data_IF_380593372553
#
_entry.id   IF_380593372553
#
_cell.length_a   1.000
_cell.length_b   1.000
_cell.length_c   1.000
_cell.angle_alpha   90.00
_cell.angle_beta   90.00
_cell.angle_gamma   90.00
#
_symmetry.space_group_name_H-M   'P 1'
#
loop_
_entity.id
_entity.type
_entity.pdbx_description
1 polymer ?
#
# COMPACT_ATOMS: atom_id res chain seq x y z
N UNK A 1 -14.07 -26.00 -12.76
CA UNK A 1 -12.81 -25.79 -13.44
C UNK A 1 -13.03 -24.55 -14.55
N UNK A 2 -12.85 -23.87 -14.11
CA UNK A 2 -12.38 -22.61 -15.23
C UNK A 2 -11.58 -21.82 -15.54
N UNK A 3 -11.69 -21.79 -16.94
CA UNK A 3 -10.30 -21.76 -17.59
C UNK A 3 -9.54 -20.52 -17.38
N UNK A 4 -8.40 -20.36 -16.50
CA UNK A 4 -7.35 -19.51 -16.50
C UNK A 4 -6.87 -18.52 -18.01
N UNK A 5 -7.29 -17.65 -17.71
CA UNK A 5 -6.98 -16.73 -18.73
C UNK A 5 -5.37 -16.74 -18.53
N UNK A 6 -4.35 -16.44 -19.79
CA UNK A 6 -3.17 -16.60 -19.99
C UNK A 6 -2.33 -15.09 -19.76
N UNK A 7 -2.07 -15.20 -18.53
CA UNK A 7 -0.90 -13.86 -18.53
C UNK A 7 -1.99 -12.84 -17.29
N UNK A 8 -3.45 -12.76 -17.64
CA UNK A 8 -3.89 -11.54 -16.96
C UNK A 8 -4.19 -11.79 -15.45
N UNK A 9 -4.45 -10.70 -14.98
CA UNK A 9 -5.12 -10.60 -13.11
C UNK A 9 -6.54 -11.25 -13.64
N UNK A 10 -6.57 -11.98 -12.91
CA UNK A 10 -8.37 -12.04 -12.95
C UNK A 10 -8.71 -11.35 -11.80
N UNK A 11 -9.95 -10.98 -12.41
CA UNK A 11 -10.71 -9.84 -11.63
C UNK A 11 -10.46 -10.04 -10.11
N UNK A 12 -10.96 -11.34 -9.19
CA UNK A 12 -10.67 -11.73 -7.88
C UNK A 12 -9.03 -11.25 -7.38
N UNK A 13 -7.98 -11.37 -8.20
CA UNK A 13 -6.54 -11.30 -8.01
C UNK A 13 -6.53 -9.78 -7.98
N UNK A 14 -7.33 -8.95 -9.09
CA UNK A 14 -6.96 -6.96 -8.90
C UNK A 14 -8.00 -6.85 -7.73
N UNK A 15 -8.93 -7.40 -7.42
CA UNK A 15 -9.43 -6.69 -6.08
C UNK A 15 -8.85 -7.00 -5.09
N UNK A 16 -8.20 -8.26 -4.68
CA UNK A 16 -7.29 -8.36 -4.16
C UNK A 16 -5.98 -7.63 -3.63
N UNK A 17 -5.99 -7.57 -5.03
CA UNK A 17 -4.56 -6.23 -4.97
C UNK A 17 -5.04 -5.00 -4.50
N UNK A 18 -5.93 -4.37 -5.35
CA UNK A 18 -6.34 -2.93 -4.76
C UNK A 18 -6.70 -2.91 -3.54
N UNK A 19 -7.42 -4.28 -2.80
CA UNK A 19 -7.72 -4.07 -1.59
C UNK A 19 -6.39 -3.75 -0.26
N UNK A 20 -5.24 -4.94 -1.19
CA UNK A 20 -3.96 -4.73 -0.27
C UNK A 20 -3.56 -3.35 -0.16
N UNK A 21 -3.33 -2.71 -1.68
CA UNK A 21 -2.79 -1.70 -1.68
C UNK A 21 -3.32 -0.48 -1.00
N UNK A 22 -4.46 -0.23 -1.05
CA UNK A 22 -5.38 0.27 0.07
C UNK A 22 -5.05 0.40 1.46
N UNK A 23 -4.93 -1.10 2.20
CA UNK A 23 -4.14 -1.63 3.27
C UNK A 23 -3.37 -1.35 3.84
N UNK A 24 -2.36 -1.10 2.66
CA UNK A 24 -1.45 -0.54 3.25
C UNK A 24 -1.42 0.93 3.19
N UNK A 25 -1.64 1.68 2.71
CA UNK A 25 -1.36 3.10 2.58
C UNK A 25 -2.58 3.33 3.46
N UNK A 26 -3.31 3.03 3.75
CA UNK A 26 -4.53 3.43 5.25
C UNK A 26 -3.73 2.76 6.74
N UNK A 27 -3.67 1.72 6.51
CA UNK A 27 -2.92 1.00 7.17
C UNK A 27 -1.92 1.51 8.36
N UNK A 28 -0.46 2.00 6.88
CA UNK A 28 0.73 2.63 7.83
C UNK A 28 0.15 4.29 7.66
N UNK A 29 -0.56 4.87 7.22
CA UNK A 29 -0.85 6.28 7.54
C UNK A 29 -1.46 6.49 9.25
N UNK A 30 -2.67 5.71 8.77
CA UNK A 30 -3.70 5.31 10.31
C UNK A 30 -2.69 5.63 11.42
N UNK A 31 -1.45 4.80 11.05
CA UNK A 31 -0.46 4.21 12.39
C UNK A 31 0.06 5.90 12.41
N UNK A 32 0.82 5.88 11.69
CA UNK A 32 1.92 7.39 11.93
C UNK A 32 0.56 8.43 12.67
N UNK A 33 -0.56 8.60 12.08
CA UNK A 33 -1.44 9.21 12.90
C UNK A 33 -2.04 9.18 13.84
N UNK A 34 -1.60 7.54 14.60
CA UNK A 34 -2.32 7.21 15.93
C UNK A 34 -1.37 7.61 16.71
N UNK A 35 0.02 7.45 16.42
CA UNK A 35 1.57 7.49 17.12
C UNK A 35 1.61 9.32 17.01
N UNK A 36 1.15 10.18 16.66
CA UNK A 36 1.04 11.08 17.13
C UNK A 36 -0.35 12.39 18.17
N UNK A 37 0.47 12.16 19.11
CA UNK A 37 -0.79 12.24 20.03
C UNK A 37 -1.33 13.73 19.45
N UNK A 38 -2.61 14.02 19.60
CA UNK A 38 -3.20 15.43 19.12
C UNK A 38 -4.24 15.79 20.73
N UNK A 39 -3.66 16.96 21.08
CA UNK A 39 -4.22 17.46 22.12
C UNK A 39 -6.14 17.50 22.13
N UNK A 40 -6.42 17.30 21.46
CA UNK A 40 -8.09 17.54 20.76
C UNK A 40 -8.63 16.42 21.38
N UNK A 41 -7.85 14.77 21.20
CA UNK A 41 -8.14 13.67 21.46
C UNK A 41 -8.27 12.96 22.25
N UNK A 42 -9.17 12.08 22.92
CA UNK A 42 -8.75 11.50 24.38
C UNK A 42 -8.15 9.87 24.26
N UNK A 43 -7.71 9.82 25.02
CA UNK A 43 -6.62 8.92 24.93
C UNK A 43 -7.29 7.25 24.04
N UNK A 44 -8.58 7.15 24.52
CA UNK A 44 -9.55 6.18 23.56
C UNK A 44 -10.04 6.09 22.30
N UNK A 45 -10.08 7.46 22.00
CA UNK A 45 -9.92 7.73 20.50
C UNK A 45 -8.34 6.89 19.80
N UNK A 46 -7.68 7.47 20.53
CA UNK A 46 -5.80 7.42 20.06
C UNK A 46 -5.67 5.56 19.85
N UNK A 47 -5.67 5.04 20.93
CA UNK A 47 -5.75 4.04 21.28
C UNK A 47 -7.09 2.81 19.96
N UNK A 48 -7.74 3.73 19.43
CA UNK A 48 -8.74 3.08 18.81
C UNK A 48 -8.56 2.97 17.37
N UNK A 49 -7.87 4.27 16.75
CA UNK A 49 -7.19 4.40 15.73
C UNK A 49 -6.00 3.45 15.79
N UNK A 50 -4.91 3.34 16.87
CA UNK A 50 -4.02 2.54 16.39
C UNK A 50 -4.35 1.01 16.59
N UNK A 51 -5.27 0.61 17.03
CA UNK A 51 -6.00 -1.01 16.86
C UNK A 51 -6.10 -0.91 15.38
N UNK A 52 -7.43 -0.20 14.97
CA UNK A 52 -7.87 -0.14 13.79
C UNK A 52 -6.47 -0.09 12.55
N UNK A 53 -5.52 0.53 13.06
CA UNK A 53 -4.96 0.68 11.70
C UNK A 53 -3.61 -0.70 11.86
N UNK A 54 -3.44 -1.11 13.13
CA UNK A 54 -2.90 -2.60 13.29
C UNK A 54 -3.95 -3.78 12.41
N UNK A 55 -5.18 -3.42 12.49
CA UNK A 55 -5.89 -4.69 12.42
C UNK A 55 -6.11 -4.60 10.38
N UNK A 56 -5.63 -3.26 10.03
CA UNK A 56 -5.96 -3.08 8.44
C UNK A 56 -4.11 -3.27 7.96
N UNK A 57 -3.08 -3.25 8.43
CA UNK A 57 -1.99 -4.00 8.43
C UNK A 57 -1.79 -5.01 8.26
N UNK A 58 -2.55 -6.11 8.89
CA UNK A 58 -2.62 -7.60 9.28
C UNK A 58 -4.16 -7.94 8.05
N UNK A 59 -4.64 -7.37 7.52
CA UNK A 59 -5.37 -7.79 6.95
C UNK A 59 -4.92 -7.50 5.27
N UNK A 60 -3.53 -6.34 5.10
CA UNK A 60 -3.36 -6.29 4.17
C UNK A 60 -2.40 -7.37 4.16
N UNK A 61 -1.01 -7.60 5.07
CA UNK A 61 -0.63 -8.50 5.35
C UNK A 61 -0.89 -10.25 4.52
N UNK A 62 -2.38 -10.50 5.16
CA UNK A 62 -2.77 -11.63 4.37
C UNK A 62 -3.28 -11.91 3.20
N UNK A 63 -3.72 -10.61 2.93
CA UNK A 63 -3.98 -10.18 1.40
C UNK A 63 -2.35 -10.64 0.35
N UNK A 64 -1.58 -9.62 0.84
CA UNK A 64 -0.40 -10.35 0.09
C UNK A 64 -0.32 -11.18 0.22
N UNK A 65 0.52 -12.35 1.08
CA UNK A 65 0.29 -13.60 1.40
C UNK A 65 -0.48 -14.48 0.48
N UNK A 66 -1.77 -14.43 0.34
CA UNK A 66 -2.53 -14.94 -0.53
C UNK A 66 -2.33 -14.66 -1.91
N UNK A 67 -1.75 -13.04 -2.21
CA UNK A 67 -1.67 -13.05 -3.71
C UNK A 67 -0.34 -13.70 -4.01
N UNK A 68 0.90 -13.57 -3.43
CA UNK A 68 2.28 -14.25 -3.73
C UNK A 68 2.23 -15.60 -3.96
N UNK A 69 1.36 -16.08 -3.00
CA UNK A 69 1.22 -17.68 -3.23
C UNK A 69 0.56 -17.98 -4.22
N UNK A 70 -0.21 -17.04 -5.01
CA UNK A 70 -1.03 -17.59 -6.66
C UNK A 70 -0.51 -16.82 -7.19
N UNK A 71 0.66 -16.44 -7.59
CA UNK A 71 1.08 -15.61 -8.31
C UNK A 71 2.68 -15.61 -7.97
N UNK A 72 3.85 -15.83 -9.09
CA UNK A 72 5.35 -15.47 -9.41
C UNK A 72 5.15 -14.16 -9.10
N UNK A 73 6.55 -14.04 -7.97
CA UNK A 73 6.72 -12.93 -7.71
C UNK A 73 7.25 -11.24 -8.48
N UNK A 74 7.60 -11.99 -9.35
CA UNK A 74 8.36 -11.02 -10.30
C UNK A 74 6.92 -10.38 -10.74
N UNK A 75 5.64 -10.82 -11.46
CA UNK A 75 4.71 -10.32 -12.04
C UNK A 75 4.00 -9.13 -10.63
N UNK A 76 3.88 -9.81 -9.24
CA UNK A 76 3.56 -8.74 -8.17
C UNK A 76 4.18 -7.85 -7.28
N UNK A 77 6.09 -7.85 -7.88
CA UNK A 77 6.45 -6.76 -7.01
C UNK A 77 6.56 -5.30 -7.70
N UNK A 78 6.16 -5.02 -9.03
CA UNK A 78 5.71 -3.64 -9.72
C UNK A 78 4.62 -3.34 -9.20
N UNK A 79 3.22 -3.81 -8.52
CA UNK A 79 2.36 -3.17 -8.05
C UNK A 79 2.92 -2.85 -6.47
N UNK A 80 3.55 -3.64 -5.65
CA UNK A 80 3.81 -3.52 -4.38
C UNK A 80 5.02 -1.82 -4.71
N UNK A 81 5.76 -1.29 -5.33
CA UNK A 81 6.23 -0.64 -5.94
C UNK A 81 5.70 0.45 -6.02
N UNK A 82 4.56 0.66 -6.79
CA UNK A 82 3.32 1.66 -7.15
C UNK A 82 2.38 1.80 -5.72
N UNK A 83 2.63 0.46 -5.13
CA UNK A 83 1.94 1.07 -3.88
C UNK A 83 2.41 1.93 -3.01
N UNK A 84 4.04 1.41 -2.66
CA UNK A 84 4.75 2.87 -1.89
C UNK A 84 4.99 4.04 -2.23
N UNK A 85 5.06 4.21 -3.85
CA UNK A 85 4.70 5.20 -4.48
C UNK A 85 3.69 6.53 -3.91
N UNK A 86 2.64 5.40 -4.15
CA UNK A 86 1.20 6.07 -3.64
C UNK A 86 0.89 6.50 -1.83
N UNK A 87 1.70 5.35 -1.16
CA UNK A 87 1.76 5.36 0.10
C UNK A 87 2.79 7.03 0.01
N UNK A 88 3.72 7.04 -0.23
CA UNK A 88 4.63 8.23 -0.33
C UNK A 88 4.04 9.69 -0.48
N UNK A 89 3.05 9.48 -1.44
CA UNK A 89 2.12 10.78 -2.14
C UNK A 89 1.00 10.92 -0.67
N UNK A 90 0.43 10.28 -0.48
CA UNK A 90 -0.87 9.94 0.65
C UNK A 90 0.11 10.45 1.52
N UNK A 91 1.60 10.29 2.22
CA UNK A 91 1.82 11.15 3.49
C UNK A 91 2.04 12.26 3.00
N UNK A 92 2.30 13.07 2.11
CA UNK A 92 2.60 14.58 1.66
C UNK A 92 1.20 14.89 2.07
N UNK A 93 -0.19 14.54 1.33
CA UNK A 93 -1.23 15.08 1.54
C UNK A 93 -1.78 15.01 2.82
N UNK A 94 -1.66 14.02 3.54
CA UNK A 94 -2.87 13.09 4.80
C UNK A 94 -1.93 14.07 5.47
N UNK A 95 -0.07 13.60 6.00
CA UNK A 95 0.51 13.81 7.09
C UNK A 95 1.06 15.46 6.99
N UNK A 96 1.02 16.11 5.75
CA UNK A 96 1.65 17.42 5.29
C UNK A 96 2.82 17.38 5.65
N UNK A 97 3.40 16.71 5.15
CA UNK A 97 4.86 15.94 5.18
C UNK A 97 6.02 17.32 4.32
N UNK A 98 6.75 17.71 4.54
CA UNK A 98 7.35 18.33 4.23
C UNK A 98 8.49 17.83 2.57
N UNK A 99 7.59 18.07 1.08
CA UNK A 99 7.97 17.49 0.07
C UNK A 99 9.76 18.16 -0.28
N UNK A 100 10.49 16.79 0.62
CA UNK A 100 11.70 16.86 -0.11
C UNK A 100 11.99 16.60 -1.76
N UNK A 101 13.12 17.25 -2.32
CA UNK A 101 13.94 16.99 -3.38
C UNK A 101 13.87 15.57 -3.90
N UNK A 102 14.76 14.74 -2.68
CA UNK A 102 15.29 13.57 -2.77
C UNK A 102 13.76 12.39 -3.07
N UNK A 103 12.82 12.88 -2.47
CA UNK A 103 11.57 12.27 -2.16
C UNK A 103 10.78 12.13 -3.51
N UNK A 104 10.72 13.29 -3.93
CA UNK A 104 10.36 13.50 -5.41
C UNK A 104 10.85 12.76 -6.59
N UNK A 105 12.56 12.81 -6.49
CA UNK A 105 13.72 11.90 -7.47
C UNK A 105 13.00 10.34 -7.04
N UNK A 106 13.22 10.17 -5.98
CA UNK A 106 12.78 9.05 -5.73
C UNK A 106 11.68 8.35 -6.11
N UNK A 107 10.37 8.98 -6.29
CA UNK A 107 8.93 8.50 -6.98
C UNK A 107 8.86 8.65 -8.25
N UNK A 108 9.90 9.28 -8.55
CA UNK A 108 10.55 8.90 -10.62
C UNK A 108 11.05 7.76 -10.51
N UNK A 109 11.81 7.91 -9.74
CA UNK A 109 12.81 6.28 -10.19
C UNK A 109 11.92 5.05 -9.34
N UNK A 110 11.12 5.06 -8.65
CA UNK A 110 10.35 4.12 -8.86
C UNK A 110 9.16 4.08 -9.28
N UNK A 111 8.65 5.47 -9.77
CA UNK A 111 7.29 5.11 -11.18
C UNK A 111 8.24 4.83 -12.36
N UNK A 112 9.30 5.24 -13.15
CA UNK A 112 10.17 4.86 -13.58
C UNK A 112 10.82 3.28 -13.54
N UNK A 113 10.85 2.75 -12.83
CA UNK A 113 11.18 1.50 -12.86
C UNK A 113 10.58 0.08 -12.98
N UNK A 114 8.99 0.65 -12.33
CA UNK A 114 7.50 0.73 -12.60
C UNK A 114 7.05 0.12 -13.94
N UNK A 115 7.25 1.26 -14.60
CA UNK A 115 7.16 1.32 -16.13
C UNK A 115 7.62 0.66 -17.02
N UNK A 116 9.62 0.59 -16.44
CA UNK A 116 10.41 -0.36 -17.26
C UNK A 116 9.83 -1.81 -17.00
N UNK A 117 9.93 -2.12 -15.67
CA UNK A 117 9.16 -3.51 -16.09
C UNK A 117 7.65 -4.10 -16.61
N UNK A 118 7.04 -2.92 -17.24
CA UNK A 118 5.86 -2.88 -17.63
C UNK A 118 5.91 -3.32 -19.03
N UNK A 119 6.84 -3.08 -19.72
CA UNK A 119 7.61 -3.05 -21.13
C UNK A 119 8.19 -4.65 -21.15
N UNK A 120 8.66 -5.28 -19.94
CA UNK A 120 9.11 -6.62 -20.49
C UNK A 120 7.86 -7.59 -20.18
#
# INVERSE_FOLDING_TARGET
>A
MSPAAPGGLDATAMLRLAGALLGLVVGQIGLKMAMHPRPDWSRLKQAALFALAIGAMTAWFFLWMGLLGDHELSFIYPFEAVGSAILSIAAIVVLRERMTWRLAVGIALITGGVFLVSLS
#
